data_IF_629020841844
#
_entry.id   IF_629020841844
#
_cell.length_a   1.000
_cell.length_b   1.000
_cell.length_c   1.000
_cell.angle_alpha   90.00
_cell.angle_beta   90.00
_cell.angle_gamma   90.00
#
_symmetry.space_group_name_H-M   'P 1'
#
loop_
_entity.id
_entity.type
_entity.pdbx_description
1 polymer ?
#
# COMPACT_ATOMS: atom_id res chain seq x y z
N UNK A 1 -6.10 -19.59 -3.87
CA UNK A 1 -4.08 -19.62 -3.57
C UNK A 1 -3.87 -21.31 -3.65
N UNK A 2 -2.89 -21.66 -4.87
CA UNK A 2 -2.41 -22.86 -5.28
C UNK A 2 -1.71 -23.65 -3.94
N UNK A 3 -1.51 -23.09 -2.73
CA UNK A 3 -1.19 -24.22 -1.96
C UNK A 3 -2.36 -24.51 -1.11
N UNK A 4 -1.30 -25.83 -0.32
CA UNK A 4 -2.19 -26.71 0.77
C UNK A 4 -2.25 -25.36 2.05
N UNK A 5 -3.78 -25.87 2.92
CA UNK A 5 -3.56 -25.38 4.20
C UNK A 5 -2.33 -25.59 4.79
N UNK A 6 -2.21 -24.64 5.93
CA UNK A 6 -1.28 -24.64 7.25
C UNK A 6 0.45 -24.67 6.26
N UNK A 7 0.75 -24.35 5.37
CA UNK A 7 2.07 -24.44 4.22
C UNK A 7 3.37 -23.87 5.18
N UNK A 8 2.73 -22.44 5.54
CA UNK A 8 3.80 -21.47 6.00
C UNK A 8 3.70 -21.22 7.39
N UNK A 9 4.81 -20.58 7.51
CA UNK A 9 4.90 -20.45 8.93
C UNK A 9 5.05 -18.57 9.47
N UNK A 10 4.37 -17.90 8.13
CA UNK A 10 4.69 -16.46 8.22
C UNK A 10 4.66 -16.37 6.88
N UNK A 11 3.95 -14.94 6.85
CA UNK A 11 3.20 -14.04 5.41
C UNK A 11 3.49 -12.47 5.86
N UNK A 12 4.00 -11.99 4.88
CA UNK A 12 3.83 -10.34 4.54
C UNK A 12 3.48 -10.17 3.10
N UNK A 13 2.31 -8.83 3.43
CA UNK A 13 2.28 -8.35 2.15
C UNK A 13 2.80 -6.45 2.00
N UNK A 14 3.57 -6.41 0.94
CA UNK A 14 3.63 -5.03 0.44
C UNK A 14 3.31 -4.46 0.08
N UNK A 15 2.83 -3.70 -0.32
CA UNK A 15 2.11 -2.65 -1.72
C UNK A 15 1.80 -3.20 -2.43
N UNK A 16 0.18 -4.52 -2.24
CA UNK A 16 -0.19 -5.65 -2.93
C UNK A 16 -1.53 -5.33 -3.04
N UNK A 17 -1.77 -4.92 -1.72
CA UNK A 17 -3.87 -5.03 -1.46
C UNK A 17 -4.46 -3.94 -1.98
N UNK A 18 -3.51 -2.75 -2.27
CA UNK A 18 -3.92 -2.03 -3.02
C UNK A 18 -4.61 -2.15 -5.01
N UNK A 19 -4.32 -3.48 -5.21
CA UNK A 19 -4.31 -3.89 -6.39
C UNK A 19 -5.33 -4.85 -6.55
N UNK A 20 -5.94 -4.98 -5.64
CA UNK A 20 -6.81 -7.20 -5.33
C UNK A 20 -8.10 -5.72 -4.63
N UNK A 21 -8.85 -6.40 -5.22
CA UNK A 21 -10.64 -5.46 -4.90
C UNK A 21 -11.38 -6.47 -3.47
N UNK A 22 -11.06 -7.72 -4.12
CA UNK A 22 -11.51 -8.53 -2.54
C UNK A 22 -10.76 -9.05 -1.89
N UNK A 23 -10.55 -7.88 -0.70
CA UNK A 23 -9.66 -8.40 0.34
C UNK A 23 -10.26 -9.71 1.60
N UNK A 24 -11.55 -9.74 1.65
CA UNK A 24 -12.19 -10.81 2.07
C UNK A 24 -11.89 -12.11 1.95
N UNK A 25 -11.71 -12.47 0.47
CA UNK A 25 -10.85 -13.94 -0.08
C UNK A 25 -9.50 -13.93 0.04
N UNK A 26 -9.43 -12.92 0.13
CA UNK A 26 -7.64 -12.79 0.00
C UNK A 26 -7.50 -12.62 1.24
N UNK A 27 -7.44 -12.33 2.29
CA UNK A 27 -7.22 -12.66 4.03
C UNK A 27 -7.60 -14.12 4.47
N UNK A 28 -9.10 -14.81 3.77
CA UNK A 28 -9.41 -15.77 4.23
C UNK A 28 -8.29 -17.01 2.94
N UNK A 29 -7.90 -16.45 1.82
CA UNK A 29 -7.06 -17.66 1.77
C UNK A 29 -5.61 -17.52 2.06
N UNK A 30 -5.18 -15.85 2.54
CA UNK A 30 -3.66 -16.09 3.30
C UNK A 30 -3.74 -16.71 5.08
N UNK A 31 -5.03 -16.60 5.58
CA UNK A 31 -5.48 -17.36 6.87
C UNK A 31 -5.05 -18.73 6.40
N UNK A 32 -5.87 -19.52 5.77
CA UNK A 32 -6.18 -20.76 5.27
C UNK A 32 -4.58 -21.41 4.86
N UNK A 33 -2.96 -20.46 4.42
CA UNK A 33 -2.33 -21.46 4.19
C UNK A 33 -1.44 -21.42 5.39
N UNK A 34 -1.45 -20.00 6.03
CA UNK A 34 -0.61 -20.23 7.06
C UNK A 34 -1.07 -21.06 8.29
N UNK A 35 0.04 -21.62 9.25
CA UNK A 35 -0.13 -22.49 9.95
C UNK A 35 -0.40 -21.32 11.14
N UNK A 36 -0.94 -22.33 12.76
CA UNK A 36 -1.98 -21.94 13.34
C UNK A 36 -1.14 -21.01 14.23
N UNK A 37 -1.10 -19.74 14.41
CA UNK A 37 0.09 -19.24 15.33
C UNK A 37 1.06 -18.34 14.71
N UNK A 38 1.10 -18.38 13.29
CA UNK A 38 1.68 -17.79 12.53
C UNK A 38 1.35 -16.19 12.70
N UNK A 39 2.51 -15.63 12.10
CA UNK A 39 2.42 -14.04 12.06
C UNK A 39 1.89 -13.31 10.40
N UNK A 40 1.23 -12.54 10.29
CA UNK A 40 0.86 -12.03 8.63
C UNK A 40 1.40 -10.47 9.10
N UNK A 41 2.14 -10.02 8.36
CA UNK A 41 2.49 -8.25 8.25
C UNK A 41 2.21 -7.80 6.88
N UNK A 42 1.06 -6.90 6.97
CA UNK A 42 0.68 -5.32 6.04
C UNK A 42 1.52 -4.20 6.13
N UNK A 43 1.84 -4.06 4.69
CA UNK A 43 1.97 -2.80 4.75
C UNK A 43 1.46 -2.49 3.55
N UNK A 44 0.92 -1.09 3.23
CA UNK A 44 0.09 -1.28 2.02
C UNK A 44 -0.20 0.36 2.09
N UNK A 45 -0.66 1.05 1.12
CA UNK A 45 -1.43 2.46 1.04
C UNK A 45 -3.14 1.79 1.05
N UNK A 46 -3.13 2.56 1.92
CA UNK A 46 -5.25 2.25 2.27
C UNK A 46 -5.84 4.07 2.37
N UNK A 47 -6.94 4.11 2.21
CA UNK A 47 -7.76 4.91 2.00
C UNK A 47 -8.04 5.32 3.20
N UNK A 48 -7.84 6.61 3.46
CA UNK A 48 -7.68 7.15 5.05
C UNK A 48 -9.24 8.23 4.88
N UNK A 49 -8.91 8.61 3.79
CA UNK A 49 -10.06 10.15 4.19
C UNK A 49 -11.09 10.19 2.75
N UNK A 50 -12.23 10.03 2.45
CA UNK A 50 -13.06 10.27 1.18
C UNK A 50 -12.92 11.51 0.27
N UNK A 51 -12.68 10.79 -1.20
CA UNK A 51 -12.01 12.01 -2.15
C UNK A 51 -11.65 10.98 -3.48
N UNK A 52 -11.54 11.67 -4.59
CA UNK A 52 -11.13 11.17 -6.01
C UNK A 52 -9.66 11.27 -5.84
N UNK A 53 -8.60 10.38 -5.99
CA UNK A 53 -7.32 10.22 -6.34
C UNK A 53 -7.14 11.30 -7.81
N UNK A 54 -6.74 11.86 -7.94
CA UNK A 54 -5.92 12.64 -9.36
C UNK A 54 -5.08 11.24 -9.84
N UNK A 55 -5.44 10.50 -11.06
CA UNK A 55 -4.37 9.70 -11.45
C UNK A 55 -3.27 10.47 -12.37
N UNK A 56 -2.41 10.13 -12.53
CA UNK A 56 -1.19 8.53 -12.20
C UNK A 56 -0.92 8.84 -11.03
N UNK A 57 -0.97 7.93 -9.53
CA UNK A 57 -0.47 7.71 -8.50
C UNK A 57 0.67 6.61 -8.72
N UNK A 58 1.53 6.23 -7.87
CA UNK A 58 2.59 5.50 -7.55
C UNK A 58 2.09 3.62 -8.14
N UNK A 59 1.33 3.40 -7.81
CA UNK A 59 0.66 2.12 -8.03
C UNK A 59 -0.32 2.09 -8.94
N UNK A 60 -0.62 2.89 -9.46
CA UNK A 60 -2.19 3.03 -10.82
C UNK A 60 -1.94 4.41 -11.68
N UNK A 61 -1.65 3.40 -13.09
CA UNK A 61 -2.29 4.78 -14.33
C UNK A 61 -3.37 5.59 -14.17
N UNK A 62 -4.39 4.69 -13.73
CA UNK A 62 -6.24 4.87 -13.58
C UNK A 62 -6.48 4.30 -12.47
N UNK A 63 -7.71 4.52 -12.68
CA UNK A 63 -8.65 4.15 -11.31
C UNK A 63 -9.36 2.90 -11.51
N UNK A 64 -8.84 2.18 -12.63
CA UNK A 64 -9.52 0.39 -13.04
C UNK A 64 -8.73 -0.15 -11.97
N UNK A 65 -7.16 -0.04 -12.16
CA UNK A 65 -6.56 -0.87 -11.28
C UNK A 65 -5.80 -0.66 -9.63
N UNK A 66 -6.81 0.64 -9.14
CA UNK A 66 -6.95 0.91 -8.13
C UNK A 66 -7.42 0.65 -7.08
N UNK A 67 -7.91 -0.22 -6.11
CA UNK A 67 -8.20 -0.84 -5.25
C UNK A 67 -7.90 -0.75 -3.66
N UNK A 68 -8.12 0.57 -3.59
CA UNK A 68 -7.42 0.90 -2.33
C UNK A 68 -9.07 1.06 -1.39
N UNK A 69 -8.54 0.29 -0.31
CA UNK A 69 -9.70 0.35 0.68
C UNK A 69 -9.08 0.88 1.89
N UNK A 70 -10.23 0.92 2.92
CA UNK A 70 -10.18 1.73 4.55
C UNK A 70 -9.44 0.80 5.19
N UNK A 71 -8.59 1.51 6.26
CA UNK A 71 -8.02 0.37 7.46
C UNK A 71 -9.16 -0.56 8.36
N UNK A 72 -10.30 0.64 8.06
CA UNK A 72 -11.71 -0.44 8.86
C UNK A 72 -11.74 -1.55 8.02
N UNK A 73 -11.60 -1.25 6.60
CA UNK A 73 -12.16 -2.98 5.87
C UNK A 73 -10.86 -3.40 5.84
N UNK A 74 -10.10 -3.28 6.09
CA UNK A 74 -8.52 -4.36 6.11
C UNK A 74 -9.02 -4.93 7.38
N UNK A 75 -8.97 -4.62 8.69
CA UNK A 75 -9.03 -4.94 10.25
C UNK A 75 -10.39 -5.91 10.09
N UNK A 76 -11.80 -5.45 9.39
CA UNK A 76 -12.80 -6.31 9.17
C UNK A 76 -12.16 -7.64 8.56
N UNK A 77 -11.94 -7.56 7.59
CA UNK A 77 -11.78 -8.39 6.68
C UNK A 77 -10.40 -9.71 7.32
N UNK A 78 -9.55 -9.15 7.93
CA UNK A 78 -8.77 -9.58 8.63
C UNK A 78 -9.09 -10.73 9.85
N UNK A 79 -10.28 -9.68 10.72
CA UNK A 79 -10.90 -10.14 11.80
C UNK A 79 -11.50 -11.85 11.31
N UNK A 80 -12.55 -11.33 9.88
CA UNK A 80 -13.61 -12.03 9.42
C UNK A 80 -13.32 -13.57 9.35
N UNK A 81 -11.76 -13.18 8.62
CA UNK A 81 -10.51 -14.60 8.07
C UNK A 81 -10.50 -15.69 9.12
N UNK A 82 -10.24 -14.36 10.64
CA UNK A 82 -9.81 -15.38 11.67
C UNK A 82 -8.31 -15.09 12.50
N UNK A 83 -7.79 -13.76 11.85
CA UNK A 83 -6.73 -12.81 12.65
C UNK A 83 -6.97 -12.42 13.59
N UNK A 84 -6.18 -12.27 14.64
CA UNK A 84 -6.12 -11.07 15.64
C UNK A 84 -5.36 -10.16 15.11
N UNK A 85 -5.36 -9.07 15.18
CA UNK A 85 -4.89 -8.00 15.16
C UNK A 85 -3.88 -7.69 16.42
N UNK A 86 -2.57 -7.28 16.04
CA UNK A 86 -1.46 -7.36 17.49
C UNK A 86 -0.99 -5.63 17.69
N UNK A 87 -1.14 -5.58 16.49
CA UNK A 87 -0.69 -3.73 16.34
C UNK A 87 -1.03 -3.23 14.78
N UNK A 88 -1.29 -1.84 15.13
CA UNK A 88 -1.28 -1.10 13.46
C UNK A 88 -0.91 -0.01 14.00
N UNK A 89 -0.42 0.63 12.80
CA UNK A 89 0.55 1.57 12.83
C UNK A 89 0.48 2.46 11.79
N UNK A 90 0.02 3.49 11.92
CA UNK A 90 -0.39 4.97 10.45
C UNK A 90 1.05 5.93 10.10
N UNK A 91 1.08 4.95 8.96
CA UNK A 91 2.68 5.54 9.17
C UNK A 91 2.53 6.96 7.73
N UNK A 92 1.53 7.52 7.42
CA UNK A 92 0.98 8.58 6.81
C UNK A 92 2.07 9.84 7.08
N UNK A 93 2.01 10.09 8.38
CA UNK A 93 2.91 11.24 8.17
C UNK A 93 4.15 11.39 8.03
N UNK A 94 4.97 10.42 8.19
CA UNK A 94 6.49 9.56 7.56
C UNK A 94 6.31 10.01 6.25
N UNK A 95 5.08 9.04 5.61
CA UNK A 95 5.46 9.49 4.12
C UNK A 95 4.98 10.26 3.54
N UNK A 96 4.42 11.29 4.14
CA UNK A 96 4.01 12.91 3.71
C UNK A 96 5.40 13.40 3.84
N UNK A 97 5.79 13.23 4.63
CA UNK A 97 7.48 14.05 5.09
C UNK A 97 8.22 13.90 4.33
N UNK A 98 8.35 12.34 4.07
CA UNK A 98 9.34 11.73 3.15
C UNK A 98 9.04 12.02 1.70
N UNK A 99 8.03 12.26 1.05
CA UNK A 99 7.32 12.97 -0.45
C UNK A 99 7.84 14.23 -0.57
N UNK A 100 7.23 14.76 1.10
CA UNK A 100 7.55 16.84 0.25
C UNK A 100 9.84 16.45 0.19
N UNK A 101 10.27 15.99 1.22
CA UNK A 101 11.93 16.14 0.85
C UNK A 101 11.90 15.41 -0.45
N UNK A 102 12.01 14.42 -0.61
CA UNK A 102 12.15 13.98 -2.08
C UNK A 102 11.93 15.03 -3.27
N UNK A 103 10.46 15.76 -3.60
CA UNK A 103 10.01 16.91 -4.22
C UNK A 103 10.95 18.21 -3.97
N UNK A 104 11.34 18.32 -2.98
CA UNK A 104 12.25 19.88 -2.48
C UNK A 104 14.02 19.25 -2.99
N UNK A 105 14.21 17.98 -3.45
CA UNK A 105 15.52 17.38 -3.43
C UNK A 105 14.83 17.95 -5.16
N UNK A 106 14.69 17.50 -5.65
CA UNK A 106 14.10 17.29 -7.13
C UNK A 106 14.39 18.88 -7.95
N UNK A 107 13.40 19.68 -6.97
CA UNK A 107 13.75 20.78 -7.22
C UNK A 107 14.74 22.05 -7.27
N UNK A 108 15.83 21.77 -6.58
CA UNK A 108 17.16 21.68 -5.78
C UNK A 108 18.12 21.70 -6.95
N UNK A 109 17.72 20.52 -7.94
CA UNK A 109 18.95 20.28 -8.92
C UNK A 109 20.39 19.45 -8.38
N UNK A 110 20.34 19.22 -7.08
CA UNK A 110 21.05 18.57 -6.59
C UNK A 110 20.83 17.23 -6.75
N UNK A 111 21.49 16.45 -7.73
CA UNK A 111 21.08 15.17 -8.62
C UNK A 111 20.40 14.12 -8.34
N UNK A 112 19.32 13.62 -8.70
CA UNK A 112 18.52 12.61 -8.47
C UNK A 112 19.48 11.39 -7.68
N UNK A 113 19.13 10.87 -6.65
CA UNK A 113 19.86 9.97 -5.76
C UNK A 113 19.86 8.67 -7.34
N UNK A 114 21.53 7.94 -7.64
CA UNK A 114 21.78 7.23 -8.26
C UNK A 114 20.71 5.48 -8.26
N UNK A 115 20.19 5.55 -7.27
CA UNK A 115 19.12 4.36 -6.64
C UNK A 115 17.95 5.21 -6.30
N UNK A 116 16.67 5.58 -7.36
CA UNK A 116 15.33 6.24 -6.69
C UNK A 116 14.16 6.07 -8.03
N UNK A 117 13.48 6.22 -6.85
CA UNK A 117 12.30 6.18 -7.72
C UNK A 117 11.80 6.66 -9.46
N UNK A 118 12.80 7.68 -9.64
CA UNK A 118 13.25 8.39 -10.82
C UNK A 118 13.43 7.42 -11.91
N UNK A 119 13.89 6.62 -11.43
CA UNK A 119 14.88 5.40 -12.84
C UNK A 119 13.56 4.16 -13.08
N UNK A 120 12.53 3.78 -11.83
CA UNK A 120 11.94 3.31 -12.25
C UNK A 120 10.83 3.65 -13.07
N UNK A 121 10.33 4.87 -12.40
CA UNK A 121 9.43 5.81 -13.11
C UNK A 121 9.52 6.71 -14.35
N UNK A 122 10.98 6.84 -14.46
CA UNK A 122 11.07 8.20 -15.73
C UNK A 122 10.34 8.96 -15.22
N UNK A 123 10.36 9.84 -16.75
CA UNK A 123 8.70 11.01 -16.83
C UNK A 123 7.85 10.94 -15.85
N UNK A 124 7.34 10.12 -15.74
CA UNK A 124 5.96 9.84 -14.72
C UNK A 124 6.53 10.15 -13.60
N UNK A 125 7.44 10.13 -12.77
CA UNK A 125 7.88 10.08 -11.25
C UNK A 125 6.93 11.51 -10.25
N UNK A 126 7.59 12.78 -11.28
CA UNK A 126 7.20 14.02 -10.84
C UNK A 126 5.55 13.93 -10.79
N UNK A 127 4.93 13.94 -11.99
CA UNK A 127 3.41 13.70 -11.68
C UNK A 127 2.52 13.41 -10.75
N UNK A 128 3.07 11.96 -10.59
CA UNK A 128 2.57 11.01 -9.53
C UNK A 128 2.79 11.05 -8.28
N UNK A 129 3.98 11.93 -7.97
CA UNK A 129 4.15 12.53 -6.48
C UNK A 129 3.45 14.01 -6.05
N UNK A 130 3.81 14.83 -7.22
CA UNK A 130 2.74 15.66 -7.38
C UNK A 130 1.06 15.40 -6.73
N UNK A 131 0.62 13.87 -7.38
CA UNK A 131 -0.89 13.88 -7.35
C UNK A 131 -1.17 13.47 -5.79
N UNK A 132 0.00 12.33 -5.19
CA UNK A 132 -0.26 11.77 -3.92
C UNK A 132 0.00 12.84 -3.00
N UNK A 133 0.39 13.92 -3.11
CA UNK A 133 0.62 15.19 -2.27
C UNK A 133 -0.29 16.15 -2.07
N UNK A 134 -1.09 16.09 -3.47
CA UNK A 134 -2.57 16.80 -3.38
C UNK A 134 -3.90 16.22 -3.00
N UNK A 135 -3.99 15.10 -2.85
CA UNK A 135 -4.75 13.89 -2.21
C UNK A 135 -4.47 14.26 -0.61
N UNK A 136 -3.00 14.25 0.00
CA UNK A 136 -2.58 13.99 1.54
C UNK A 136 -3.20 15.41 2.15
N UNK A 137 -3.30 16.91 0.99
CA UNK A 137 -3.51 18.06 1.44
C UNK A 137 -5.34 18.07 2.29
N UNK A 138 -5.99 17.43 1.89
CA UNK A 138 -7.51 17.74 2.00
C UNK A 138 -7.73 16.47 3.20
#
# INVERSE_FOLDING_TARGET
MPYNDNSFDGGYMLHVGMNIDDKVSLFAEIFRVLKPGAVFGVYDIMRQKDGVLTYPVLWATDSSTSKLSTPGHYTEALEQAGFEISQENNCRDFSVDSFKKMREKAETNQGLPPLDLHILMQQSAAKKIGNMLEYDRY
#
